data_IF_671499740650
#
_entry.id   IF_671499740650
#
_cell.length_a   1.000
_cell.length_b   1.000
_cell.length_c   1.000
_cell.angle_alpha   90.00
_cell.angle_beta   90.00
_cell.angle_gamma   90.00
#
_symmetry.space_group_name_H-M   'P 1'
#
loop_
_entity.id
_entity.type
_entity.pdbx_description
1 polymer ?
#
# COMPACT_ATOMS: atom_id res chain seq x y z
N UNK A 1 2.16 56.28 19.95
CA UNK A 1 2.48 54.80 21.03
C UNK A 1 1.89 53.91 20.03
N UNK A 2 2.98 52.70 19.35
CA UNK A 2 2.64 52.37 18.26
C UNK A 2 2.96 50.50 18.39
N UNK A 3 1.58 49.64 18.84
CA UNK A 3 2.29 48.45 19.09
C UNK A 3 2.69 47.42 17.79
N UNK A 4 3.89 47.16 17.43
CA UNK A 4 4.25 46.15 16.54
C UNK A 4 4.03 44.72 17.45
N UNK A 5 2.67 44.00 16.33
CA UNK A 5 2.53 43.19 16.85
C UNK A 5 3.63 41.97 16.00
N UNK A 6 4.49 41.52 16.79
CA UNK A 6 5.21 40.20 16.02
C UNK A 6 4.57 39.15 16.15
N UNK A 7 4.32 38.58 14.55
CA UNK A 7 3.96 37.65 14.21
C UNK A 7 4.91 36.55 14.56
N UNK A 8 4.70 35.67 15.04
CA UNK A 8 5.24 34.13 15.56
C UNK A 8 5.01 33.66 14.62
N UNK A 9 6.52 33.44 13.24
CA UNK A 9 6.46 32.10 11.97
C UNK A 9 6.90 31.23 12.66
N UNK A 10 5.79 30.13 13.28
CA UNK A 10 6.68 28.90 13.00
C UNK A 10 6.68 28.57 12.05
N UNK A 11 7.92 28.30 11.26
CA UNK A 11 8.83 27.78 10.26
C UNK A 11 8.68 25.80 11.22
N UNK A 12 7.93 24.83 10.98
CA UNK A 12 8.04 24.09 10.79
C UNK A 12 9.68 23.33 10.09
N UNK A 13 10.29 22.69 10.73
CA UNK A 13 11.77 22.12 9.99
C UNK A 13 11.35 21.28 9.00
N UNK A 14 11.47 21.87 7.71
CA UNK A 14 11.59 20.66 7.16
C UNK A 14 12.48 19.69 7.01
N UNK A 15 11.38 18.01 7.37
CA UNK A 15 12.50 17.05 6.84
C UNK A 15 12.40 16.76 5.73
N UNK A 16 12.99 17.46 5.08
CA UNK A 16 13.85 16.96 3.78
C UNK A 16 14.43 16.03 3.65
N UNK A 17 13.77 14.67 3.95
CA UNK A 17 14.03 13.66 2.99
C UNK A 17 14.51 13.67 1.54
N UNK A 18 15.83 13.61 1.28
CA UNK A 18 16.27 14.01 0.03
C UNK A 18 15.14 12.85 -1.45
N UNK A 19 14.19 13.16 -2.00
CA UNK A 19 13.75 12.07 -2.53
C UNK A 19 14.48 11.34 -3.53
N UNK A 20 14.40 10.20 -3.78
CA UNK A 20 15.45 8.79 -3.99
C UNK A 20 17.21 9.60 -3.54
N UNK A 21 17.55 9.01 -2.77
CA UNK A 21 19.09 8.89 -2.36
C UNK A 21 19.01 7.33 -2.60
N UNK A 22 19.85 7.30 -4.07
CA UNK A 22 20.22 6.48 -4.61
C UNK A 22 20.16 4.88 -4.39
N UNK A 23 19.24 4.81 -4.22
CA UNK A 23 18.70 3.21 -3.44
C UNK A 23 19.05 2.31 -4.38
N UNK A 24 19.89 1.85 -5.33
CA UNK A 24 20.28 1.20 -6.54
C UNK A 24 19.22 -0.38 -6.18
N UNK A 25 17.96 0.25 -6.87
CA UNK A 25 17.00 -1.10 -6.60
C UNK A 25 17.90 -2.49 -7.35
N UNK A 26 18.52 -2.84 -6.83
CA UNK A 26 19.04 -4.14 -7.37
C UNK A 26 17.80 -5.20 -7.18
N UNK A 27 17.33 -5.05 -8.64
CA UNK A 27 15.73 -6.19 -8.97
C UNK A 27 15.65 -7.35 -8.41
N UNK A 28 16.61 -7.71 -7.44
CA UNK A 28 16.72 -9.02 -6.27
C UNK A 28 16.74 -10.31 -7.38
N UNK A 29 17.01 -11.34 -7.02
CA UNK A 29 16.63 -13.15 -7.35
C UNK A 29 15.43 -12.76 -7.76
N UNK A 30 14.66 -13.31 -8.76
CA UNK A 30 13.79 -13.94 -9.21
C UNK A 30 13.16 -14.52 -8.13
N UNK A 31 11.61 -14.36 -7.71
CA UNK A 31 10.97 -14.61 -6.58
C UNK A 31 10.42 -16.53 -6.89
N UNK A 32 11.37 -17.46 -6.15
CA UNK A 32 10.47 -18.91 -6.45
C UNK A 32 11.19 -19.22 -7.50
N UNK A 33 11.22 -20.75 -7.84
CA UNK A 33 11.06 -21.02 -9.35
C UNK A 33 10.41 -20.40 -10.07
N UNK A 34 10.61 -19.99 -11.58
CA UNK A 34 10.26 -19.10 -12.34
C UNK A 34 8.74 -19.24 -12.60
N UNK A 35 8.19 -18.06 -12.86
CA UNK A 35 6.42 -17.92 -12.50
C UNK A 35 6.59 -18.44 -14.04
N UNK A 36 5.53 -18.99 -14.44
CA UNK A 36 5.08 -19.43 -16.38
C UNK A 36 5.20 -17.95 -16.47
N UNK A 37 6.47 -17.52 -17.60
CA UNK A 37 6.27 -16.79 -18.41
C UNK A 37 5.60 -16.33 -19.02
N UNK A 38 5.00 -17.39 -19.65
CA UNK A 38 4.35 -17.87 -20.58
C UNK A 38 2.42 -17.17 -20.14
N UNK A 39 2.31 -17.27 -18.99
CA UNK A 39 1.18 -16.39 -18.55
C UNK A 39 1.35 -14.81 -17.87
N UNK A 40 2.82 -14.70 -17.88
CA UNK A 40 3.32 -13.57 -17.40
C UNK A 40 3.05 -12.35 -18.51
N UNK A 41 3.46 -12.33 -19.90
CA UNK A 41 3.82 -12.12 -20.69
C UNK A 41 2.62 -10.68 -21.19
N UNK A 42 1.70 -11.25 -20.78
CA UNK A 42 0.14 -10.29 -20.55
C UNK A 42 0.20 -9.99 -19.17
N UNK A 43 0.59 -9.64 -18.19
CA UNK A 43 0.91 -9.41 -16.61
C UNK A 43 0.68 -8.07 -16.36
N UNK A 44 -0.26 -6.94 -16.25
CA UNK A 44 -0.11 -5.73 -15.40
C UNK A 44 -0.65 -5.19 -14.93
N UNK A 45 -0.22 -3.85 -14.18
CA UNK A 45 -0.67 -3.74 -12.98
C UNK A 45 -0.75 -2.25 -13.20
N UNK A 46 -1.53 -1.97 -12.64
CA UNK A 46 -2.25 0.05 -12.39
C UNK A 46 -1.60 0.38 -11.29
N UNK A 47 -0.88 1.10 -11.15
CA UNK A 47 -0.12 1.96 -9.84
C UNK A 47 -0.34 3.18 -10.03
N UNK A 48 -1.24 3.43 -9.24
CA UNK A 48 -2.06 4.66 -8.60
C UNK A 48 -1.46 5.27 -7.18
N UNK A 49 -0.97 6.84 -7.26
CA UNK A 49 -0.03 7.38 -6.67
C UNK A 49 -0.85 8.78 -6.11
N UNK A 50 -2.04 8.70 -6.39
CA UNK A 50 -2.78 9.95 -6.69
C UNK A 50 -3.38 10.55 -5.20
N UNK A 51 -3.10 11.48 -4.63
CA UNK A 51 -3.60 11.79 -3.16
C UNK A 51 -3.91 13.45 -3.15
N UNK A 52 -5.07 13.62 -2.65
CA UNK A 52 -5.82 14.90 -2.39
C UNK A 52 -5.49 15.47 -0.91
N UNK A 53 -5.23 14.28 0.08
CA UNK A 53 -4.80 14.66 1.36
C UNK A 53 -3.25 14.32 1.23
N UNK A 54 -2.67 14.31 2.47
CA UNK A 54 -1.19 13.99 2.25
C UNK A 54 -0.58 13.10 1.46
N UNK A 55 0.72 13.95 0.90
CA UNK A 55 1.62 13.22 0.29
C UNK A 55 2.75 12.81 0.43
N UNK A 56 2.73 11.37 0.73
CA UNK A 56 4.09 10.83 1.39
C UNK A 56 5.32 10.67 0.49
N UNK A 57 6.38 11.32 1.18
CA UNK A 57 7.44 11.54 0.22
C UNK A 57 8.71 10.16 -0.06
N UNK A 58 7.92 9.00 0.43
CA UNK A 58 7.97 7.53 0.15
C UNK A 58 7.87 7.12 -1.27
N UNK A 59 6.59 8.04 -2.04
CA UNK A 59 5.86 7.55 -2.89
C UNK A 59 7.14 6.97 -4.29
N UNK A 60 8.03 8.08 -4.47
CA UNK A 60 8.96 7.87 -5.59
C UNK A 60 9.60 6.91 -5.32
N UNK A 61 10.04 6.23 -4.46
CA UNK A 61 11.15 5.22 -4.09
C UNK A 61 9.71 3.81 -4.18
N UNK A 62 8.83 3.70 -3.89
CA UNK A 62 8.05 2.64 -3.84
C UNK A 62 7.51 2.50 -5.39
N UNK A 63 7.29 3.71 -6.21
CA UNK A 63 6.92 3.78 -7.65
C UNK A 63 8.59 2.94 -8.20
N UNK A 64 10.10 3.67 -7.95
CA UNK A 64 10.59 2.36 -8.66
C UNK A 64 11.08 1.03 -7.74
N UNK A 65 10.67 0.45 -6.77
CA UNK A 65 10.69 -0.54 -6.51
C UNK A 65 9.34 -1.43 -7.16
N UNK A 66 8.40 -1.17 -6.83
CA UNK A 66 7.38 -1.55 -7.94
C UNK A 66 7.52 -2.20 -9.54
N UNK A 67 7.97 -1.28 -9.55
CA UNK A 67 8.87 -1.06 -11.15
C UNK A 67 10.08 -1.86 -11.38
N UNK A 68 10.72 -2.22 -10.77
CA UNK A 68 11.90 -3.14 -10.80
C UNK A 68 11.38 -4.57 -10.31
N UNK A 69 10.58 -4.85 -9.19
CA UNK A 69 9.93 -6.03 -9.22
C UNK A 69 9.11 -6.22 -10.56
N UNK A 70 8.38 -5.53 -11.59
CA UNK A 70 7.84 -5.98 -12.82
C UNK A 70 8.79 -6.32 -13.50
N UNK A 71 10.20 -5.74 -13.82
CA UNK A 71 11.10 -6.00 -15.03
C UNK A 71 11.64 -7.36 -14.64
N UNK A 72 11.82 -7.66 -13.01
CA UNK A 72 12.61 -8.42 -12.66
C UNK A 72 11.55 -10.09 -12.74
N UNK A 73 10.52 -9.44 -12.51
CA UNK A 73 9.34 -10.94 -12.68
C UNK A 73 7.89 -10.84 -13.49
N UNK A 74 8.92 -10.32 -14.98
CA UNK A 74 7.96 -10.38 -16.31
C UNK A 74 5.86 -9.26 -16.09
N UNK A 75 6.08 -8.65 -15.36
CA UNK A 75 4.69 -7.71 -15.40
C UNK A 75 5.23 -6.29 -15.79
N UNK A 76 3.60 -5.88 -16.74
CA UNK A 76 4.30 -4.55 -17.09
C UNK A 76 3.54 -3.45 -15.44
N UNK A 77 3.76 -2.37 -14.93
CA UNK A 77 3.70 -1.34 -14.00
C UNK A 77 3.40 -0.18 -14.76
N UNK A 78 2.22 0.45 -15.11
CA UNK A 78 1.70 1.54 -15.43
C UNK A 78 1.70 2.37 -14.25
N UNK A 79 2.38 3.66 -14.25
CA UNK A 79 1.88 4.49 -13.25
C UNK A 79 1.40 5.59 -13.45
N UNK A 80 0.35 6.21 -12.80
CA UNK A 80 -0.72 7.01 -12.73
C UNK A 80 -0.82 7.77 -11.26
N UNK A 81 -0.93 9.06 -11.12
CA UNK A 81 -0.90 10.32 -10.02
C UNK A 81 0.31 10.35 -9.73
N UNK A 82 1.35 10.16 -10.50
CA UNK A 82 2.76 10.87 -10.74
C UNK A 82 3.11 11.02 -11.93
N UNK A 83 4.07 12.21 -11.93
CA UNK A 83 4.52 12.83 -13.01
C UNK A 83 6.01 12.04 -13.00
N UNK A 84 6.58 11.33 -14.20
CA UNK A 84 7.80 11.64 -14.29
C UNK A 84 8.48 12.94 -14.59
N UNK A 85 10.00 12.97 -13.97
CA UNK A 85 10.97 14.05 -14.79
C UNK A 85 10.96 13.88 -16.35
N UNK A 86 11.92 15.00 -17.19
CA UNK A 86 12.59 14.56 -18.10
C UNK A 86 13.20 13.20 -18.60
N UNK A 87 14.07 12.49 -17.83
CA UNK A 87 14.57 11.15 -17.91
C UNK A 87 13.41 10.13 -17.35
N UNK A 88 12.56 10.09 -17.60
CA UNK A 88 11.56 9.37 -17.00
C UNK A 88 11.58 8.12 -15.57
N UNK A 89 11.78 9.30 -14.73
CA UNK A 89 12.39 9.08 -13.14
C UNK A 89 11.11 9.86 -12.67
N UNK A 90 11.09 9.16 -11.21
CA UNK A 90 9.58 9.67 -10.31
C UNK A 90 10.37 10.68 -9.59
N UNK A 91 11.27 10.13 -9.36
CA UNK A 91 12.46 10.83 -7.72
C UNK A 91 11.97 12.75 -7.42
N UNK A 92 11.35 13.00 -7.89
CA UNK A 92 10.90 14.54 -8.17
C UNK A 92 9.58 14.81 -7.34
N UNK A 93 8.81 13.47 -6.92
CA UNK A 93 7.79 13.29 -6.29
C UNK A 93 6.31 14.64 -6.89
N UNK A 94 6.32 14.51 -7.91
CA UNK A 94 5.51 15.38 -9.02
C UNK A 94 4.49 14.79 -8.56
N UNK A 95 3.03 15.26 -8.57
CA UNK A 95 1.25 14.55 -8.51
C UNK A 95 1.18 15.08 -10.20
N UNK A 96 0.93 13.57 -10.50
CA UNK A 96 0.09 14.73 -12.08
C UNK A 96 -1.08 14.97 -11.57
N UNK A 97 -1.41 15.94 -12.35
CA UNK A 97 -3.17 16.99 -12.49
C UNK A 97 -4.45 15.98 -12.61
N UNK A 98 -4.55 15.86 -11.61
CA UNK A 98 -6.14 14.90 -11.34
C UNK A 98 -6.98 14.24 -12.53
N UNK A 99 -6.21 13.32 -12.83
CA UNK A 99 -6.91 12.59 -13.85
C UNK A 99 -7.74 11.04 -13.08
N UNK A 100 -8.95 11.34 -12.49
CA UNK A 100 -9.48 10.93 -12.40
C UNK A 100 -10.31 9.79 -13.51
N UNK A 101 -9.82 9.58 -15.02
CA UNK A 101 -10.58 9.36 -16.04
C UNK A 101 -9.51 7.86 -16.35
N UNK A 102 -8.97 7.31 -15.34
CA UNK A 102 -8.16 5.73 -15.38
C UNK A 102 -9.30 4.48 -15.01
N UNK A 103 -10.23 5.22 -14.20
CA UNK A 103 -11.11 4.17 -13.68
C UNK A 103 -12.46 4.20 -14.44
N UNK A 104 -12.20 3.34 -15.52
CA UNK A 104 -13.27 3.08 -16.17
C UNK A 104 -13.32 1.41 -16.36
N UNK A 105 -14.08 0.88 -17.16
CA UNK A 105 -15.06 -0.57 -17.31
C UNK A 105 -13.67 -1.18 -17.99
N UNK A 106 -13.26 0.02 -19.44
CA UNK A 106 -12.29 -0.61 -20.63
C UNK A 106 -11.21 -0.14 -20.12
N UNK A 107 -10.82 0.81 -19.50
CA UNK A 107 -9.30 0.73 -18.75
C UNK A 107 -8.61 -0.39 -18.08
N UNK A 108 -9.58 -0.36 -16.95
CA UNK A 108 -9.50 -1.24 -15.61
C UNK A 108 -9.22 -3.03 -15.84
N UNK A 109 -10.18 -3.74 -17.00
CA UNK A 109 -10.14 -4.99 -18.08
C UNK A 109 -8.75 -5.10 -18.28
N UNK A 110 -7.73 -4.22 -18.44
CA UNK A 110 -5.97 -4.23 -18.89
C UNK A 110 -4.79 -4.56 -17.66
N UNK A 111 -5.88 -4.32 -16.62
CA UNK A 111 -5.30 -4.99 -15.42
C UNK A 111 -5.05 -6.29 -14.98
N UNK A 112 -4.41 -6.92 -14.10
CA UNK A 112 -4.79 -7.86 -13.31
C UNK A 112 -4.87 -7.49 -11.88
N UNK A 113 -4.38 -6.33 -11.61
CA UNK A 113 -4.11 -5.87 -10.17
C UNK A 113 -3.91 -3.92 -10.44
N UNK A 114 -4.82 -3.53 -9.38
CA UNK A 114 -4.62 -2.30 -8.77
C UNK A 114 -3.52 -2.02 -7.78
N UNK A 115 -2.84 -1.20 -7.87
CA UNK A 115 -1.85 -1.25 -6.75
C UNK A 115 -2.06 0.42 -5.81
N UNK A 116 -2.75 0.81 -4.76
CA UNK A 116 -3.03 2.10 -4.54
C UNK A 116 -1.66 2.19 -3.47
N UNK A 117 -0.31 3.30 -3.97
CA UNK A 117 0.64 3.57 -3.27
C UNK A 117 0.75 4.85 -2.38
N UNK A 118 0.63 4.43 -0.91
CA UNK A 118 0.58 5.63 -0.18
C UNK A 118 -0.79 6.61 -0.64
N UNK A 119 -1.69 6.16 -0.94
CA UNK A 119 -2.68 7.28 -1.42
C UNK A 119 -3.28 7.63 -0.76
N UNK A 120 -4.06 9.02 -0.14
CA UNK A 120 -4.66 9.58 0.67
C UNK A 120 -5.74 10.70 0.23
N UNK A 121 -6.99 11.20 1.19
CA UNK A 121 -7.78 11.97 0.87
C UNK A 121 -7.47 12.64 2.37
N UNK A 122 -8.34 13.88 1.85
CA UNK A 122 -8.47 14.51 2.90
C UNK A 122 -9.87 13.86 3.54
N UNK A 123 -9.82 14.02 5.37
CA UNK A 123 -10.79 13.29 5.79
C UNK A 123 -12.30 14.33 6.13
N UNK A 124 -12.87 13.96 5.10
CA UNK A 124 -14.01 14.97 4.64
C UNK A 124 -14.73 13.83 3.61
N UNK A 125 -15.98 13.73 3.72
CA UNK A 125 -16.59 12.43 3.12
C UNK A 125 -16.31 13.01 1.04
N UNK A 126 -16.83 14.03 1.12
CA UNK A 126 -16.47 14.59 -0.37
C UNK A 126 -14.90 14.38 -1.45
N UNK A 127 -14.20 14.36 -0.14
CA UNK A 127 -12.65 14.07 -1.08
C UNK A 127 -12.33 12.69 -1.15
N UNK A 128 -12.07 12.77 -2.47
CA UNK A 128 -12.08 11.71 -3.23
C UNK A 128 -11.01 11.52 -4.22
N UNK A 129 -10.75 10.03 -4.87
CA UNK A 129 -9.28 9.81 -5.65
C UNK A 129 -10.22 9.62 -7.32
N UNK A 130 -11.38 9.50 -6.91
CA UNK A 130 -11.97 9.55 -8.40
C UNK A 130 -13.44 9.68 -8.18
N UNK A 131 -14.23 9.81 -9.45
CA UNK A 131 -15.78 10.37 -9.77
C UNK A 131 -16.54 8.69 -8.97
N UNK A 132 -17.66 9.05 -9.15
CA UNK A 132 -18.80 8.25 -8.75
C UNK A 132 -19.20 6.75 -9.94
N UNK A 133 -18.55 7.71 -11.21
CA UNK A 133 -18.53 6.39 -12.29
C UNK A 133 -17.10 5.79 -11.98
N UNK A 134 -16.12 6.54 -11.75
CA UNK A 134 -14.79 5.26 -11.61
C UNK A 134 -14.95 4.40 -10.37
N UNK A 135 -15.38 5.01 -9.35
CA UNK A 135 -15.94 3.93 -7.95
C UNK A 135 -17.13 3.00 -8.58
N UNK A 136 -17.79 2.85 -9.33
CA UNK A 136 -18.92 2.12 -9.76
C UNK A 136 -18.06 0.92 -10.91
N UNK A 137 -17.31 1.27 -11.64
CA UNK A 137 -16.14 0.80 -12.34
C UNK A 137 -15.31 -0.18 -11.33
N UNK A 138 -14.57 0.67 -10.57
CA UNK A 138 -13.59 0.15 -9.77
C UNK A 138 -14.03 -0.99 -8.93
N UNK A 139 -15.59 -0.84 -8.32
CA UNK A 139 -16.01 -2.31 -7.51
C UNK A 139 -16.42 -3.32 -8.34
N UNK A 140 -16.97 -2.77 -9.60
CA UNK A 140 -17.44 -3.84 -10.79
C UNK A 140 -16.34 -4.78 -10.71
N UNK A 141 -15.05 -3.75 -11.36
CA UNK A 141 -13.58 -4.49 -11.78
C UNK A 141 -13.19 -5.20 -10.25
N UNK A 142 -13.17 -5.10 -9.21
CA UNK A 142 -12.91 -5.95 -7.93
C UNK A 142 -13.85 -7.11 -8.03
N UNK A 143 -15.04 -6.72 -7.84
CA UNK A 143 -16.45 -7.85 -8.03
C UNK A 143 -16.13 -9.23 -9.00
N UNK A 144 -16.04 -8.93 -10.20
CA UNK A 144 -15.41 -9.55 -10.92
C UNK A 144 -13.83 -10.22 -11.02
N UNK A 145 -13.26 -10.21 -10.20
CA UNK A 145 -12.17 -10.60 -10.15
C UNK A 145 -10.87 -9.69 -9.86
N UNK A 146 -10.88 -8.84 -10.06
CA UNK A 146 -9.66 -8.00 -10.21
C UNK A 146 -9.07 -7.95 -8.95
N UNK A 147 -7.93 -7.90 -8.53
CA UNK A 147 -7.11 -7.54 -7.78
C UNK A 147 -6.95 -6.31 -7.26
N UNK A 148 -6.63 -5.94 -5.79
CA UNK A 148 -6.64 -4.74 -5.40
C UNK A 148 -5.28 -4.83 -4.36
N UNK A 149 -4.43 -3.60 -4.42
CA UNK A 149 -3.30 -3.96 -3.39
C UNK A 149 -3.18 -2.41 -2.42
N UNK A 150 -3.43 -2.31 -1.28
CA UNK A 150 -3.06 -0.84 -0.32
C UNK A 150 -1.72 -1.00 0.32
N UNK A 151 -1.36 0.01 0.07
CA UNK A 151 0.35 -0.06 0.45
C UNK A 151 0.19 1.54 1.54
N UNK A 152 0.20 0.85 2.81
CA UNK A 152 0.91 2.67 3.58
C UNK A 152 -0.56 3.04 3.62
N UNK A 153 -0.28 4.32 3.34
CA UNK A 153 -1.87 5.28 3.54
C UNK A 153 -3.17 5.02 2.90
N UNK A 154 -3.04 3.68 1.89
CA UNK A 154 -4.16 3.66 1.40
C UNK A 154 -5.25 3.29 1.94
N UNK A 155 -5.16 2.97 3.34
CA UNK A 155 -6.39 2.71 4.51
C UNK A 155 -6.73 4.16 4.89
N UNK A 156 -6.06 5.63 4.73
CA UNK A 156 -6.19 6.68 4.93
C UNK A 156 -6.94 7.81 3.71
N UNK A 157 -7.90 7.11 2.94
CA UNK A 157 -8.75 7.62 1.60
C UNK A 157 -9.95 7.01 1.95
N UNK A 158 -10.73 7.73 0.99
CA UNK A 158 -12.00 7.62 0.95
C UNK A 158 -13.08 7.43 2.06
N UNK A 159 -13.00 8.19 3.03
CA UNK A 159 -13.68 8.20 3.79
C UNK A 159 -15.14 8.00 3.87
N UNK A 160 -15.86 8.87 2.50
CA UNK A 160 -17.33 8.64 2.13
C UNK A 160 -17.84 7.36 1.32
N UNK A 161 -16.86 6.79 1.16
CA UNK A 161 -16.87 5.37 0.17
C UNK A 161 -16.65 4.25 1.10
N UNK A 162 -17.67 3.37 1.75
CA UNK A 162 -18.25 2.33 2.28
C UNK A 162 -17.40 0.82 1.45
N UNK A 163 -17.61 1.14 0.47
CA UNK A 163 -16.79 -0.55 -0.46
C UNK A 163 -15.54 -0.63 -0.20
N UNK A 164 -15.03 0.95 -0.68
CA UNK A 164 -13.57 0.70 -0.37
C UNK A 164 -12.81 0.27 1.18
N UNK A 165 -13.94 0.56 2.05
CA UNK A 165 -13.42 0.29 3.60
C UNK A 165 -13.71 -1.04 3.80
N UNK A 166 -14.71 -1.82 3.27
CA UNK A 166 -15.08 -3.01 3.22
C UNK A 166 -13.57 -3.96 2.16
N UNK A 167 -13.27 -3.50 1.08
CA UNK A 167 -12.35 -4.08 0.69
C UNK A 167 -10.79 -4.04 1.10
N UNK A 168 -10.77 -2.59 1.53
CA UNK A 168 -8.93 -2.52 2.56
C UNK A 168 -9.66 -3.63 4.25
N UNK A 169 -10.57 -3.85 4.85
CA UNK A 169 -11.09 -4.35 5.94
C UNK A 169 -10.79 -3.63 7.06
N UNK A 170 -9.84 -2.12 7.14
CA UNK A 170 -9.55 -1.32 7.86
C UNK A 170 -9.52 0.10 7.76
N UNK A 171 -9.29 1.06 8.05
CA UNK A 171 -9.85 2.82 7.83
C UNK A 171 -8.95 3.20 8.82
N UNK A 172 -7.82 3.99 8.69
CA UNK A 172 -7.02 4.50 9.07
C UNK A 172 -7.58 5.35 10.25
N UNK A 173 -7.09 5.47 11.58
CA UNK A 173 -7.20 6.28 12.83
C UNK A 173 -6.40 7.38 13.04
N UNK A 174 -5.23 7.01 13.40
CA UNK A 174 -3.99 7.75 13.91
C UNK A 174 -2.87 7.23 13.95
N UNK A 175 -1.50 7.27 13.97
CA UNK A 175 -0.10 6.79 14.38
C UNK A 175 0.42 7.98 14.97
N UNK A 176 1.39 7.07 16.05
CA UNK A 176 2.65 7.74 16.70
C UNK A 176 3.96 8.17 15.45
N UNK A 177 4.93 8.62 16.49
CA UNK A 177 5.59 9.04 15.00
C UNK A 177 6.69 7.81 14.93
N UNK A 178 7.46 7.86 13.60
CA UNK A 178 8.33 6.50 13.11
C UNK A 178 9.18 5.53 14.28
N UNK A 179 9.06 4.59 14.33
CA UNK A 179 9.63 4.06 15.66
C UNK A 179 10.36 2.31 15.02
N UNK A 180 11.37 1.49 15.61
CA UNK A 180 11.49 0.25 15.63
C UNK A 180 10.43 -0.33 16.15
N UNK A 181 9.72 -1.15 15.43
CA UNK A 181 8.98 -2.56 16.03
C UNK A 181 9.46 -3.67 15.84
N UNK A 182 8.93 -4.55 16.62
CA UNK A 182 8.92 -6.05 16.09
C UNK A 182 7.66 -6.58 15.68
N UNK A 183 7.78 -7.43 14.33
CA UNK A 183 6.61 -7.97 13.68
C UNK A 183 6.69 -9.47 13.72
N UNK A 184 5.39 -9.63 13.91
CA UNK A 184 5.20 -11.62 14.36
C UNK A 184 4.24 -11.73 12.91
N UNK A 185 5.33 -12.82 12.44
CA UNK A 185 4.30 -13.35 11.26
C UNK A 185 3.69 -14.54 11.54
N UNK A 186 2.02 -14.45 11.01
CA UNK A 186 1.28 -15.43 11.77
C UNK A 186 0.76 -16.28 10.56
N UNK A 187 0.85 -16.10 9.52
CA UNK A 187 0.97 -17.13 8.17
C UNK A 187 1.96 -17.02 7.01
N UNK A 188 3.27 -17.95 7.71
CA UNK A 188 4.44 -18.27 6.72
C UNK A 188 4.37 -18.75 5.49
N UNK A 189 3.07 -19.25 5.05
CA UNK A 189 2.51 -19.81 3.71
C UNK A 189 1.82 -18.95 2.95
N UNK A 190 1.55 -18.12 3.30
CA UNK A 190 0.89 -16.75 2.06
C UNK A 190 2.17 -16.42 1.93
N UNK A 191 2.20 -16.35 0.00
CA UNK A 191 3.29 -15.82 -0.98
C UNK A 191 3.82 -14.16 -0.43
N UNK A 192 3.37 -13.36 0.37
CA UNK A 192 3.38 -12.28 0.95
C UNK A 192 4.21 -11.95 2.14
N UNK A 193 4.18 -13.22 2.63
CA UNK A 193 4.71 -13.29 4.72
C UNK A 193 6.06 -14.61 4.62
N UNK A 194 6.30 -15.53 3.11
CA UNK A 194 6.68 -16.21 3.19
C UNK A 194 8.41 -15.96 3.34
N UNK A 195 9.16 -16.65 3.75
CA UNK A 195 10.56 -16.31 3.97
C UNK A 195 10.54 -14.84 4.74
N UNK A 196 10.08 -14.07 5.15
CA UNK A 196 10.01 -13.41 6.26
C UNK A 196 10.85 -13.81 7.66
N UNK A 197 11.61 -13.05 8.27
CA UNK A 197 12.18 -13.25 9.23
C UNK A 197 10.64 -13.35 10.27
N UNK A 198 10.96 -14.08 11.70
CA UNK A 198 10.19 -13.89 12.47
C UNK A 198 10.73 -14.29 13.86
N UNK A 199 10.90 -13.25 14.69
CA UNK A 199 10.33 -11.92 14.56
C UNK A 199 11.49 -11.24 13.77
N UNK A 200 10.27 -10.36 12.58
CA UNK A 200 11.00 -9.28 12.04
C UNK A 200 10.88 -7.95 12.59
N UNK A 201 11.68 -7.41 12.72
CA UNK A 201 12.41 -6.01 13.33
C UNK A 201 12.16 -4.99 12.14
N UNK A 202 11.48 -4.20 12.46
CA UNK A 202 11.39 -2.75 11.30
C UNK A 202 11.08 -1.14 12.05
N UNK A 203 11.89 -0.50 11.25
CA UNK A 203 11.78 0.87 11.65
C UNK A 203 10.50 1.37 10.00
N UNK A 204 8.98 1.79 10.61
CA UNK A 204 8.18 2.30 10.25
C UNK A 204 7.19 3.41 11.18
N UNK A 205 6.63 3.80 10.43
CA UNK A 205 5.39 4.38 10.91
C UNK A 205 3.76 3.67 10.96
N UNK A 206 3.38 3.26 11.95
CA UNK A 206 2.80 2.14 12.50
C UNK A 206 1.65 2.85 12.56
N UNK A 207 0.21 2.41 11.77
CA UNK A 207 -1.29 3.03 11.63
C UNK A 207 -1.77 2.29 12.56
N UNK A 208 -2.93 2.77 13.58
CA UNK A 208 -3.39 2.42 14.27
C UNK A 208 -4.77 2.88 13.79
N UNK A 209 -5.86 1.68 13.92
CA UNK A 209 -6.85 1.81 12.30
C UNK A 209 -8.23 1.72 13.46
N UNK A 210 -9.32 2.30 12.75
CA UNK A 210 -10.64 2.70 13.60
C UNK A 210 -11.36 0.93 13.89
N UNK A 211 -11.07 0.26 13.27
CA UNK A 211 -11.41 -1.01 13.43
C UNK A 211 -10.40 -2.38 12.82
N UNK A 212 -10.45 -3.36 14.38
CA UNK A 212 -9.32 -4.39 13.95
C UNK A 212 -9.86 -5.22 12.67
N UNK A 213 -8.77 -5.50 11.85
CA UNK A 213 -9.85 -6.26 10.56
C UNK A 213 -9.68 -8.08 10.24
N UNK A 214 -9.33 -8.38 11.71
CA UNK A 214 -9.35 -10.12 12.05
C UNK A 214 -10.76 -10.37 11.87
N UNK A 215 -11.56 -10.11 12.01
CA UNK A 215 -13.01 -10.99 11.96
C UNK A 215 -13.09 -10.20 10.10
N UNK A 216 -13.06 -9.99 9.59
CA UNK A 216 -13.40 -9.78 7.98
C UNK A 216 -12.04 -10.30 6.77
N UNK A 217 -10.76 -10.57 7.80
CA UNK A 217 -9.34 -10.23 7.17
C UNK A 217 -8.92 -11.09 7.27
N UNK A 218 -7.92 -12.23 6.57
CA UNK A 218 -7.09 -13.09 7.02
C UNK A 218 -5.51 -12.58 7.52
N UNK A 219 -5.29 -12.26 8.49
CA UNK A 219 -4.16 -11.50 9.14
C UNK A 219 -2.83 -12.50 8.79
N UNK A 220 -1.66 -11.68 8.18
CA UNK A 220 -0.42 -12.61 7.62
C UNK A 220 0.83 -11.55 8.59
N UNK A 221 0.82 -10.41 9.41
CA UNK A 221 1.33 -10.20 9.92
C UNK A 221 0.90 -9.52 11.14
N UNK A 222 1.17 -9.54 12.14
CA UNK A 222 0.90 -8.64 13.34
C UNK A 222 1.96 -8.05 14.26
N UNK A 223 1.67 -6.92 14.63
CA UNK A 223 2.81 -5.83 14.90
C UNK A 223 2.47 -6.25 16.24
N UNK A 224 3.93 -5.92 16.98
CA UNK A 224 4.05 -6.23 18.68
C UNK A 224 4.14 -4.94 19.51
N UNK A 225 2.77 -4.49 19.62
CA UNK A 225 2.90 -2.74 20.64
C UNK A 225 3.86 -2.76 21.70
N UNK A 226 4.01 -4.04 22.20
CA UNK A 226 5.05 -4.13 23.85
C UNK A 226 6.48 -3.54 23.35
N UNK A 227 6.82 -3.75 22.10
CA UNK A 227 8.19 -3.41 21.58
C UNK A 227 8.60 -2.36 21.01
N UNK A 228 7.51 -1.14 21.06
CA UNK A 228 7.75 0.54 21.10
C UNK A 228 6.94 1.10 21.85
N UNK A 229 7.13 2.17 22.37
CA UNK A 229 6.69 3.15 23.40
C UNK A 229 6.07 4.12 22.37
N UNK A 230 4.66 4.56 23.20
CA UNK A 230 4.37 5.97 22.57
C UNK A 230 3.19 5.73 21.62
N UNK A 231 2.34 4.35 21.01
CA UNK A 231 1.61 4.38 20.70
C UNK A 231 0.19 5.24 21.22
N UNK A 232 -0.28 6.04 20.35
CA UNK A 232 -1.58 7.38 20.80
C UNK A 232 -2.76 5.90 21.01
N UNK A 233 -3.28 5.16 20.14
CA UNK A 233 -4.31 4.42 20.26
C UNK A 233 -4.41 2.78 20.07
N UNK A 234 -3.34 2.47 21.14
CA UNK A 234 -3.33 0.63 21.27
C UNK A 234 -4.65 -0.22 20.75
N UNK A 235 -3.73 -1.07 20.10
CA UNK A 235 -5.33 -1.90 20.02
C UNK A 235 -4.95 -3.62 20.47
N UNK A 236 -4.02 -3.52 20.76
CA UNK A 236 -3.88 -4.74 21.75
C UNK A 236 -3.57 -5.90 20.36
N UNK A 237 -4.17 -6.27 20.03
CA UNK A 237 -4.47 -7.07 18.79
C UNK A 237 -3.99 -6.29 17.57
N UNK A 238 -2.80 -6.11 17.12
CA UNK A 238 -3.14 -5.13 15.80
C UNK A 238 -2.17 -5.75 14.66
N UNK A 239 -3.10 -6.22 13.62
CA UNK A 239 -2.93 -6.70 12.42
C UNK A 239 -1.84 -5.72 11.40
N UNK A 240 -1.18 -5.67 11.35
CA UNK A 240 -0.30 -4.82 10.28
C UNK A 240 -0.25 -4.91 8.89
N UNK A 241 -0.49 -6.43 8.01
CA UNK A 241 -0.55 -6.77 6.91
C UNK A 241 -1.57 -8.19 6.75
N UNK A 242 -2.59 -7.80 5.60
CA UNK A 242 -3.41 -9.26 5.98
C UNK A 242 -3.93 -9.05 4.00
N UNK A 243 -4.15 -10.41 3.61
CA UNK A 243 -5.25 -10.08 2.41
C UNK A 243 -7.12 -10.56 2.75
N UNK A 244 -7.46 -10.39 1.79
CA UNK A 244 -8.95 -10.73 1.78
C UNK A 244 -9.80 -11.02 0.66
N UNK A 245 -10.87 -11.57 0.52
CA UNK A 245 -11.45 -11.87 -0.70
C UNK A 245 -12.85 -10.93 -0.93
N UNK A 246 -13.03 -10.31 -1.57
CA UNK A 246 -14.44 -9.33 -1.95
C UNK A 246 -15.15 -9.64 -3.91
N UNK A 247 -15.73 -10.47 -3.38
CA UNK A 247 -16.64 -11.06 -4.62
C UNK A 247 -15.85 -11.79 -5.30
N UNK A 248 -15.45 -11.85 -6.31
CA UNK A 248 -14.34 -13.09 -6.87
C UNK A 248 -13.12 -12.28 -6.88
N UNK A 249 -12.73 -11.13 -6.52
CA UNK A 249 -11.85 -10.45 -6.59
C UNK A 249 -10.59 -10.49 -5.04
N UNK A 250 -9.19 -10.03 -5.34
CA UNK A 250 -8.54 -10.55 -3.92
C UNK A 250 -7.95 -9.56 -3.64
N UNK A 251 -8.03 -8.99 -1.75
CA UNK A 251 -7.06 -7.63 -1.86
C UNK A 251 -6.17 -8.20 -0.92
N UNK A 252 -4.89 -7.34 -1.03
CA UNK A 252 -3.91 -7.59 0.14
C UNK A 252 -3.56 -6.17 0.56
N UNK A 253 -3.41 -6.19 1.79
CA UNK A 253 -2.64 -4.73 2.77
C UNK A 253 -1.25 -4.88 3.08
N UNK A 254 -0.42 -3.52 3.24
CA UNK A 254 0.48 -3.67 4.41
C UNK A 254 0.39 -2.00 4.90
N UNK A 255 0.95 -2.15 5.75
CA UNK A 255 0.64 -0.75 6.60
C UNK A 255 2.22 -0.49 6.63
N UNK A 256 3.37 -1.19 5.74
CA UNK A 256 4.80 -0.40 5.72
C UNK A 256 4.93 -0.02 4.16
N UNK A 257 5.58 0.99 4.17
CA UNK A 257 6.06 2.18 3.47
C UNK A 257 6.16 3.43 3.70
N UNK A 258 5.91 4.04 4.91
CA UNK A 258 5.81 5.79 5.25
C UNK A 258 7.91 5.81 4.81
N UNK A 259 8.50 5.36 4.92
CA UNK A 259 10.07 5.58 5.00
C UNK A 259 10.62 5.32 3.46
N UNK A 260 10.73 5.73 2.66
CA UNK A 260 11.57 5.32 1.15
C UNK A 260 12.65 4.20 1.46
N UNK A 261 13.37 4.13 2.70
CA UNK A 261 14.10 3.80 2.99
C UNK A 261 13.46 1.77 2.81
N UNK A 262 12.16 2.23 3.25
CA UNK A 262 12.16 0.82 3.50
C UNK A 262 11.44 -0.20 1.98
N UNK A 263 11.78 0.61 0.79
CA UNK A 263 11.31 -0.14 -0.86
C UNK A 263 12.82 -0.24 -0.96
N UNK A 264 13.34 -0.27 -0.26
CA UNK A 264 15.37 -0.27 -0.61
C UNK A 264 15.49 -2.11 0.22
N UNK A 265 14.85 -2.25 0.87
CA UNK A 265 15.13 -3.75 1.62
C UNK A 265 14.63 -4.82 1.08
N UNK A 266 14.93 -6.32 0.61
CA UNK A 266 15.13 -6.70 0.03
C UNK A 266 13.89 -7.52 0.69
N UNK A 267 13.12 -7.53 2.09
CA UNK A 267 12.39 -8.11 2.67
C UNK A 267 11.13 -7.39 2.46
N UNK A 268 10.99 -6.40 2.24
CA UNK A 268 9.89 -5.22 2.25
C UNK A 268 9.39 -5.70 0.45
N UNK A 269 10.99 -5.69 -0.73
CA UNK A 269 10.41 -5.68 -1.52
C UNK A 269 9.56 -7.36 -1.80
N UNK A 270 9.94 -8.41 -0.96
CA UNK A 270 9.56 -9.57 -1.72
C UNK A 270 8.34 -9.52 -0.97
N UNK A 271 8.00 -9.11 0.44
CA UNK A 271 6.22 -8.95 0.99
C UNK A 271 5.78 -8.44 -0.04
N UNK A 272 6.25 -7.07 -1.32
CA UNK A 272 5.22 -6.74 -1.44
C UNK A 272 4.55 -7.30 -3.13
N UNK A 273 6.29 -7.67 -3.64
CA UNK A 273 5.99 -8.83 -4.68
C UNK A 273 5.19 -9.70 -4.55
N UNK A 274 5.25 -10.63 -3.07
CA UNK A 274 3.89 -11.46 -3.18
C UNK A 274 2.54 -11.18 -2.78
N UNK A 275 2.06 -10.07 -2.25
CA UNK A 275 1.25 -9.12 -1.72
C UNK A 275 0.76 -8.97 -3.57
N UNK A 276 1.42 -8.41 -4.38
CA UNK A 276 1.34 -8.36 -5.46
C UNK A 276 0.37 -9.47 -6.60
N UNK A 277 1.83 -9.98 -6.74
CA UNK A 277 1.14 -11.39 -7.14
C UNK A 277 -0.21 -12.30 -6.95
N UNK A 278 -0.23 -12.59 -5.59
CA UNK A 278 -1.24 -12.93 -4.80
C UNK A 278 -2.72 -12.15 -5.64
N UNK A 279 -2.72 -10.76 -5.36
CA UNK A 279 -3.90 -10.10 -5.49
C UNK A 279 -4.29 -10.31 -7.15
N UNK A 280 -3.24 -10.01 -7.72
CA UNK A 280 -2.80 -10.00 -9.55
C UNK A 280 -3.38 -11.63 -10.11
N UNK A 281 -3.85 -12.56 -8.98
CA UNK A 281 -3.97 -14.38 -9.40
C UNK A 281 -2.95 -14.81 -10.02
N UNK A 282 -1.87 -13.67 -9.88
CA UNK A 282 -0.47 -14.98 -10.65
C UNK A 282 -0.18 -16.06 -10.01
N UNK A 283 -0.47 -15.89 -8.37
CA UNK A 283 -0.04 -17.03 -7.76
C UNK A 283 -1.32 -17.71 -6.26
N UNK A 284 -1.06 -18.62 -6.04
CA UNK A 284 -2.14 -18.77 -5.00
C UNK A 284 -1.57 -18.65 -3.72
N UNK A 285 -2.83 -18.40 -2.91
CA UNK A 285 -2.15 -17.90 -1.34
C UNK A 285 -3.54 -17.96 -1.09
N UNK A 286 -3.89 -18.25 0.42
CA UNK A 286 -4.83 -18.74 1.15
C UNK A 286 -5.25 -17.06 1.87
N UNK A 287 -6.56 -16.89 1.67
CA UNK A 287 -6.74 -16.01 2.48
C UNK A 287 -8.66 -15.98 3.16
N UNK A 288 -8.68 -17.43 3.28
CA UNK A 288 -9.95 -17.60 4.15
C UNK A 288 -9.98 -17.27 5.47
N UNK A 289 -10.96 -16.99 6.13
CA UNK A 289 -10.97 -16.32 7.95
C UNK A 289 -10.68 -17.53 8.37
N UNK A 290 -10.00 -17.45 9.76
CA UNK A 290 -9.73 -18.79 10.72
C UNK A 290 -11.16 -19.21 10.79
N UNK A 291 -11.58 -20.58 10.61
CA UNK A 291 -12.80 -21.45 11.01
C UNK A 291 -13.14 -20.79 12.74
N UNK A 292 -14.07 -20.14 12.72
CA UNK A 292 -14.89 -19.80 13.92
C UNK A 292 -14.94 -20.73 15.06
N UNK A 293 -14.45 -21.60 15.04
CA UNK A 293 -14.48 -23.20 16.10
C UNK A 293 -13.08 -23.90 16.24
N UNK A 294 -12.28 -23.27 17.19
CA UNK A 294 -11.68 -24.14 17.77
C UNK A 294 -11.19 -23.84 19.08
N UNK A 295 -11.63 -22.99 20.08
CA UNK A 295 -10.65 -22.81 21.25
C UNK A 295 -11.68 -23.78 22.60
#
# INVERSE_FOLDING_TARGET
MWLVLAGCSTTQPSNQETPCSGIDVDAGEPYGPAFDTDAAGSLRILLYTYSTGYRHASIPDGINAIRALGAANGFAVDVKGSEPDALGSYCGNRPAAGDTAYFTAENLSQYAAVVFLSTTTAAAPESTLMDEAGKAAFEAYIRAGGGFVGVHAATDAEYGWAFYHDLLGATFLTHGPPVTASLRIEDAAHPAASALPNPWSRFDEWYDFTQNPRSTAHVLINLDETTYPNNPAPMGDHPIAWCKTVGAGRSFYTGLGHAGAAFGDAMVRRHLLGGILYAAGAIAGDCSLPDAGGG
#
